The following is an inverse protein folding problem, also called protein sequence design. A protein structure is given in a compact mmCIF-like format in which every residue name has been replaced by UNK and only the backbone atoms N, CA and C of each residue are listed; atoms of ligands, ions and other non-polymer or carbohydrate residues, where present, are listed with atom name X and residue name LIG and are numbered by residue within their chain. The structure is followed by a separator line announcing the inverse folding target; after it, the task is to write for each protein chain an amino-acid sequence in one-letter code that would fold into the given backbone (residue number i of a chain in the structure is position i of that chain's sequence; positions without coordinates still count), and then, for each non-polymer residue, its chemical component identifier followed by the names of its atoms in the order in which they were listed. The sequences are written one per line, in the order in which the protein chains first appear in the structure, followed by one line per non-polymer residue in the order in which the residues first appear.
data_IF_091451842702
#
_entry.id   IF_091451842702
#
_cell.length_a   1.000
_cell.length_b   1.000
_cell.length_c   1.000
_cell.angle_alpha   90.00
_cell.angle_beta   90.00
_cell.angle_gamma   90.00
#
_symmetry.space_group_name_H-M   'P 1'
#
loop_
_entity.id
_entity.type
_entity.pdbx_description
1 polymer ?
#
# COMPACT_ATOMS: atom_id res chain seq x y z
N UNK A 1 8.47 -8.09 -20.16
CA UNK A 1 8.30 -6.48 -20.21
C UNK A 1 8.51 -5.95 -21.58
N UNK A 2 10.43 -6.37 -21.34
CA UNK A 2 11.12 -5.46 -22.40
C UNK A 2 11.09 -6.38 -23.63
N UNK A 3 10.83 -7.23 -23.95
CA UNK A 3 10.65 -7.81 -25.19
C UNK A 3 9.97 -7.36 -26.11
N UNK A 4 8.74 -6.65 -26.14
CA UNK A 4 7.57 -5.89 -26.46
C UNK A 4 7.15 -4.92 -25.93
N UNK A 5 7.20 -3.98 -26.24
CA UNK A 5 6.88 -2.93 -25.83
C UNK A 5 5.79 -2.14 -26.42
N UNK A 6 5.29 -2.58 -27.58
CA UNK A 6 3.56 -2.54 -27.99
C UNK A 6 2.77 -2.97 -27.41
N UNK A 7 3.01 -3.85 -26.11
CA UNK A 7 1.58 -4.32 -25.28
C UNK A 7 1.99 -3.54 -24.08
N UNK A 8 0.27 -2.99 -23.83
CA UNK A 8 -0.21 -2.37 -22.67
C UNK A 8 -0.70 -2.84 -21.53
N UNK A 9 -0.72 -4.35 -21.51
CA UNK A 9 -1.36 -5.18 -20.37
C UNK A 9 -0.75 -6.46 -20.00
N UNK A 10 -1.10 -6.73 -19.19
CA UNK A 10 -0.54 -8.26 -18.61
C UNK A 10 -1.48 -9.42 -19.24
N UNK A 11 -3.02 -8.43 -19.95
CA UNK A 11 -3.92 -9.75 -20.94
C UNK A 11 -3.39 -9.99 -21.96
N UNK A 12 -2.48 -9.13 -22.36
CA UNK A 12 -1.64 -8.90 -24.12
C UNK A 12 -0.71 -10.28 -24.13
N UNK A 13 0.12 -10.11 -22.56
CA UNK A 13 1.41 -10.93 -22.95
C UNK A 13 0.77 -12.10 -22.67
N UNK A 14 -0.21 -12.28 -21.40
CA UNK A 14 -0.87 -13.67 -21.84
C UNK A 14 -1.59 -14.32 -22.69
N UNK A 15 -2.28 -13.33 -23.67
CA UNK A 15 -2.51 -14.07 -25.06
C UNK A 15 -1.70 -14.24 -25.68
N UNK A 16 -0.17 -13.68 -25.63
CA UNK A 16 0.44 -13.95 -26.81
C UNK A 16 1.07 -15.43 -26.45
N UNK A 17 1.81 -15.60 -24.79
CA UNK A 17 2.25 -16.47 -24.01
C UNK A 17 1.63 -17.67 -23.91
N UNK A 18 0.58 -17.80 -23.91
CA UNK A 18 -0.57 -18.70 -23.18
C UNK A 18 -1.93 -19.35 -24.30
N UNK A 19 -2.12 -18.02 -25.13
CA UNK A 19 -3.35 -18.23 -25.61
C UNK A 19 -4.37 -17.10 -25.59
N UNK A 20 -5.45 -17.04 -26.16
CA UNK A 20 -6.34 -16.04 -26.05
C UNK A 20 -6.95 -15.89 -25.27
N UNK A 21 -7.62 -17.55 -24.72
CA UNK A 21 -8.55 -17.77 -23.11
C UNK A 21 -7.26 -17.10 -22.00
N UNK A 22 -5.99 -17.41 -21.91
CA UNK A 22 -5.23 -16.70 -20.84
C UNK A 22 -5.47 -15.31 -20.70
N UNK A 23 -5.49 -14.90 -21.90
CA UNK A 23 -5.57 -12.90 -22.13
C UNK A 23 -6.92 -12.59 -21.24
N UNK A 24 -7.93 -13.49 -22.03
CA UNK A 24 -9.51 -13.20 -21.71
C UNK A 24 -8.96 -13.16 -20.10
N UNK A 25 -8.70 -13.99 -19.72
CA UNK A 25 -9.34 -14.41 -18.25
C UNK A 25 -8.40 -13.21 -17.12
N UNK A 26 -7.24 -13.01 -17.70
CA UNK A 26 -6.22 -12.67 -17.01
C UNK A 26 -6.65 -11.10 -16.73
N UNK A 27 -7.24 -10.54 -18.17
CA UNK A 27 -8.11 -9.03 -17.96
C UNK A 27 -9.00 -8.89 -17.08
N UNK A 28 -9.84 -9.55 -17.29
CA UNK A 28 -11.19 -10.03 -16.16
C UNK A 28 -10.96 -9.59 -14.85
N UNK A 29 -9.92 -11.00 -14.66
CA UNK A 29 -9.35 -11.45 -13.02
C UNK A 29 -8.90 -9.49 -12.51
N UNK A 30 -7.59 -9.17 -13.71
CA UNK A 30 -7.05 -8.07 -13.08
C UNK A 30 -8.10 -6.68 -12.55
N UNK A 31 -9.23 -6.27 -13.59
CA UNK A 31 -10.08 -5.79 -13.80
C UNK A 31 -10.89 -5.79 -12.55
N UNK A 32 -10.96 -7.07 -11.91
CA UNK A 32 -11.98 -7.32 -11.04
C UNK A 32 -11.28 -7.13 -9.63
N UNK A 33 -9.87 -7.36 -9.51
CA UNK A 33 -8.97 -7.01 -8.30
C UNK A 33 -9.00 -5.22 -8.33
N UNK A 34 -8.83 -5.10 -9.35
CA UNK A 34 -8.69 -3.50 -8.76
C UNK A 34 -10.20 -2.85 -8.84
N UNK A 35 -11.32 -3.18 -9.24
CA UNK A 35 -12.47 -2.87 -8.86
C UNK A 35 -12.73 -3.13 -7.09
N UNK A 36 -12.48 -4.25 -6.89
CA UNK A 36 -12.16 -5.11 -5.08
C UNK A 36 -11.34 -3.76 -4.39
N UNK A 37 -9.96 -3.48 -4.86
CA UNK A 37 -9.03 -2.84 -3.98
C UNK A 37 -9.60 -1.10 -3.86
N UNK A 38 -10.53 -1.11 -5.15
CA UNK A 38 -11.52 0.27 -4.96
C UNK A 38 -12.01 0.60 -3.74
N UNK A 39 -13.22 -0.37 -4.31
CA UNK A 39 -13.81 -0.62 -3.04
C UNK A 39 -13.64 -0.73 -1.50
N UNK A 40 -12.18 -1.53 -0.85
CA UNK A 40 -11.72 -1.58 0.25
C UNK A 40 -11.00 -0.08 0.97
N UNK A 41 -10.19 0.54 -0.49
CA UNK A 41 -9.86 1.75 -0.25
C UNK A 41 -10.75 3.10 -0.30
N UNK A 42 -12.11 2.90 -0.35
CA UNK A 42 -13.02 3.78 0.23
C UNK A 42 -13.72 3.56 1.58
N UNK A 43 -13.52 2.25 1.87
CA UNK A 43 -14.02 1.84 2.82
C UNK A 43 -13.25 2.25 3.82
N UNK A 44 -12.43 2.11 3.50
CA UNK A 44 -10.29 2.51 4.56
C UNK A 44 -10.86 3.83 4.98
N UNK A 45 -10.62 4.61 3.63
CA UNK A 45 -11.18 6.04 4.23
C UNK A 45 -12.26 6.55 4.78
N UNK A 46 -13.33 6.13 4.69
CA UNK A 46 -14.26 6.63 5.65
C UNK A 46 -14.24 6.40 6.86
N UNK A 47 -13.68 4.86 7.34
CA UNK A 47 -13.22 4.32 8.45
C UNK A 47 -12.19 6.15 9.06
N UNK A 48 -11.32 6.38 8.43
CA UNK A 48 -10.58 7.56 8.45
C UNK A 48 -11.02 8.76 8.59
N UNK A 49 -12.23 9.10 7.62
CA UNK A 49 -12.90 10.56 7.92
C UNK A 49 -13.45 10.95 9.01
N UNK A 50 -14.60 9.55 9.51
CA UNK A 50 -15.09 9.26 11.03
C UNK A 50 -14.45 9.45 12.12
N UNK A 51 -12.84 9.05 12.18
CA UNK A 51 -11.95 9.23 13.58
C UNK A 51 -11.83 10.99 13.31
N UNK A 52 -11.96 11.76 11.94
CA UNK A 52 -11.92 13.16 12.24
C UNK A 52 -13.19 14.08 12.47
N UNK A 53 -13.99 13.33 12.07
CA UNK A 53 -15.94 13.42 12.25
C UNK A 53 -17.08 12.38 12.54
N UNK A 54 -16.70 12.29 14.07
CA UNK A 54 -17.29 11.43 14.86
C UNK A 54 -19.12 10.99 14.31
N UNK A 55 -19.79 12.11 13.93
CA UNK A 55 -21.03 12.40 13.60
C UNK A 55 -20.79 12.04 12.15
N UNK A 56 -20.08 11.64 10.73
CA UNK A 56 -20.31 12.03 9.54
C UNK A 56 -20.73 10.06 9.28
N UNK A 57 -21.80 10.57 8.82
CA UNK A 57 -22.37 9.16 8.15
C UNK A 57 -21.51 8.64 7.23
N UNK A 58 -21.13 7.18 7.28
CA UNK A 58 -20.90 6.50 6.21
C UNK A 58 -20.89 6.79 4.68
N UNK A 59 -22.21 7.26 4.10
CA UNK A 59 -22.65 7.17 3.01
C UNK A 59 -21.80 8.27 2.42
N UNK A 60 -22.21 9.19 3.20
CA UNK A 60 -21.98 10.92 2.39
C UNK A 60 -20.28 10.70 2.48
N UNK A 61 -19.50 10.00 3.46
CA UNK A 61 -18.11 10.29 3.25
C UNK A 61 -17.58 9.38 2.28
N UNK A 62 -18.23 8.07 1.90
CA UNK A 62 -17.75 6.91 0.88
C UNK A 62 -18.16 8.06 -0.34
N UNK A 63 -19.63 8.49 -0.70
CA UNK A 63 -19.77 9.16 -1.73
C UNK A 63 -19.14 10.52 -2.06
N UNK A 64 -18.47 11.55 -1.17
CA UNK A 64 -17.48 12.50 -1.35
C UNK A 64 -16.32 12.01 -1.69
N UNK A 65 -15.82 11.19 -1.48
CA UNK A 65 -14.43 10.43 -2.07
C UNK A 65 -14.41 9.60 -3.29
N UNK A 66 -16.06 9.08 -3.94
CA UNK A 66 -15.99 9.19 -5.37
C UNK A 66 -16.30 10.46 -6.00
N UNK A 67 -16.71 10.98 -5.85
CA UNK A 67 -16.97 12.45 -6.49
C UNK A 67 -15.40 13.02 -6.58
N UNK A 68 -14.58 13.04 -5.59
CA UNK A 68 -13.62 13.64 -5.29
C UNK A 68 -12.89 12.88 -6.89
N UNK A 69 -12.50 11.86 -6.77
CA UNK A 69 -11.89 10.78 -7.18
C UNK A 69 -12.26 10.70 -8.90
N UNK A 70 -13.38 10.76 -9.09
CA UNK A 70 -14.11 11.14 -9.90
C UNK A 70 -13.72 12.60 -10.98
N UNK A 71 -13.65 13.33 -10.09
CA UNK A 71 -13.41 14.98 -10.28
C UNK A 71 -12.01 15.05 -10.95
N UNK A 72 -11.36 14.41 -9.57
CA UNK A 72 -9.91 13.61 -10.35
C UNK A 72 -9.33 13.47 -11.64
N UNK A 73 -9.85 12.26 -11.78
CA UNK A 73 -9.92 11.64 -13.16
C UNK A 73 -10.61 11.90 -14.83
N UNK A 74 -11.25 13.21 -13.87
CA UNK A 74 -12.07 14.01 -15.36
C UNK A 74 -10.91 15.22 -15.74
N UNK A 75 -9.76 15.39 -14.87
CA UNK A 75 -8.54 16.45 -15.01
C UNK A 75 -7.79 16.26 -15.72
N UNK A 76 -7.07 17.18 -16.60
CA UNK A 76 -6.31 16.93 -17.60
C UNK A 76 -4.75 15.69 -17.40
N UNK A 77 -4.61 15.31 -17.57
CA UNK A 77 -3.55 14.03 -17.75
C UNK A 77 -2.02 15.10 -17.33
N UNK A 78 -1.96 16.05 -17.21
CA UNK A 78 -0.78 16.55 -16.60
C UNK A 78 -1.27 17.37 -14.94
N UNK A 79 -2.27 17.59 -15.06
CA UNK A 79 -2.76 18.01 -13.43
C UNK A 79 -3.12 16.69 -12.92
N UNK A 80 -3.20 15.56 -13.20
CA UNK A 80 -3.05 14.22 -12.48
C UNK A 80 -1.74 13.80 -12.51
N UNK A 81 -1.30 13.81 -12.99
CA UNK A 81 0.20 13.81 -13.17
C UNK A 81 1.15 14.33 -11.76
N UNK A 82 0.55 15.89 -11.79
CA UNK A 82 1.34 16.53 -10.84
C UNK A 82 0.79 16.50 -9.26
N UNK A 83 -0.55 16.12 -9.25
CA UNK A 83 -1.25 15.65 -8.08
C UNK A 83 -0.70 13.70 -7.67
N UNK A 84 -0.46 13.67 -8.30
CA UNK A 84 -0.17 11.91 -8.48
C UNK A 84 0.99 12.23 -7.43
N UNK A 85 2.18 12.90 -8.07
CA UNK A 85 3.67 13.27 -7.49
C UNK A 85 3.42 14.01 -5.98
N UNK A 86 2.63 14.94 -5.43
CA UNK A 86 2.32 15.11 -4.57
C UNK A 86 1.91 14.71 -3.33
N UNK A 87 0.88 13.73 -3.80
CA UNK A 87 -0.45 12.63 -2.66
C UNK A 87 1.50 11.59 -2.42
N UNK A 88 2.35 11.14 -3.63
CA UNK A 88 2.98 9.75 -3.06
C UNK A 88 4.21 10.86 -2.13
N UNK A 89 4.46 12.46 -2.05
CA UNK A 89 5.80 12.77 -1.81
C UNK A 89 4.78 12.85 -0.11
N UNK A 90 3.61 13.26 0.39
CA UNK A 90 2.77 13.72 1.32
C UNK A 90 3.04 11.90 2.20
N UNK A 91 2.57 10.96 1.33
CA UNK A 91 2.89 9.36 1.95
C UNK A 91 4.23 9.25 2.30
N UNK A 92 4.90 9.34 1.67
CA UNK A 92 6.78 9.23 1.82
C UNK A 92 7.11 10.12 3.16
N UNK A 93 6.87 11.19 3.50
CA UNK A 93 6.90 12.05 4.51
C UNK A 93 6.37 12.16 5.24
N UNK A 94 5.08 11.21 5.38
CA UNK A 94 4.78 10.88 6.69
C UNK A 94 5.12 9.35 7.37
N UNK A 95 5.46 8.61 6.38
CA UNK A 95 6.12 7.28 6.63
C UNK A 95 7.20 7.23 7.74
N UNK A 96 8.35 8.24 6.68
CA UNK A 96 9.28 8.54 7.52
C UNK A 96 9.01 9.30 8.36
N UNK A 97 8.30 10.05 8.45
CA UNK A 97 8.16 11.04 10.41
C UNK A 97 8.38 10.10 10.77
N UNK A 98 6.92 9.16 10.42
CA UNK A 98 6.77 8.02 11.82
C UNK A 98 8.33 7.03 11.68
N UNK A 99 8.60 6.55 11.30
CA UNK A 99 9.47 6.36 11.56
C UNK A 99 10.40 6.78 12.86
N UNK A 100 11.46 7.93 12.18
CA UNK A 100 12.20 8.97 13.06
C UNK A 100 11.13 9.49 14.14
N UNK A 101 9.81 9.44 14.50
CA UNK A 101 9.20 10.28 15.57
C UNK A 101 9.32 8.66 16.41
N UNK A 102 8.69 7.63 16.25
CA UNK A 102 8.83 6.25 16.97
C UNK A 102 9.98 5.78 17.17
N UNK A 103 11.68 6.11 16.49
CA UNK A 103 12.50 5.72 16.95
C UNK A 103 12.86 6.79 18.03
N UNK A 104 12.72 8.05 18.23
CA UNK A 104 13.09 8.90 19.22
C UNK A 104 12.52 8.14 20.36
N UNK A 105 10.86 7.76 20.04
CA UNK A 105 10.19 7.62 21.22
C UNK A 105 10.26 6.55 22.34
N UNK A 106 11.15 5.33 21.39
CA UNK A 106 11.67 4.56 22.33
C UNK A 106 13.19 4.66 22.67
N UNK A 107 13.90 5.59 22.10
CA UNK A 107 15.22 6.13 22.16
C UNK A 107 14.97 6.29 23.85
N UNK A 108 13.70 7.33 23.48
CA UNK A 108 13.48 8.63 25.19
C UNK A 108 12.65 7.57 25.75
N UNK A 109 12.10 6.15 26.23
CA UNK A 109 11.54 5.18 27.05
C UNK A 109 9.90 6.20 26.80
N UNK A 110 9.85 6.68 25.94
CA UNK A 110 8.28 7.27 26.12
C UNK A 110 7.43 6.55 26.49
N UNK A 111 6.66 7.57 27.85
CA UNK A 111 5.67 6.62 28.20
C UNK A 111 4.08 6.89 27.56
N UNK A 112 3.61 5.74 27.17
CA UNK A 112 1.88 6.62 26.53
C UNK A 112 0.94 6.88 28.13
N UNK A 113 0.13 7.94 27.93
CA UNK A 113 -0.97 8.19 28.74
C UNK A 113 -1.61 6.75 29.71
N UNK A 114 -1.81 5.92 29.03
CA UNK A 114 -2.05 4.90 29.07
C UNK A 114 -1.01 3.44 30.45
N UNK A 115 0.26 4.35 30.23
CA UNK A 115 1.40 3.32 31.15
C UNK A 115 2.46 2.55 30.04
N UNK A 116 1.96 2.49 29.04
CA UNK A 116 3.02 1.09 27.76
C UNK A 116 4.40 2.31 27.69
N UNK A 117 5.33 1.64 27.81
CA UNK A 117 6.69 2.40 27.61
C UNK A 117 7.14 1.89 26.14
N UNK A 118 7.55 2.59 25.26
CA UNK A 118 7.78 2.23 24.03
C UNK A 118 9.33 1.81 24.45
N UNK A 119 9.45 0.67 23.94
CA UNK A 119 10.39 -0.38 23.59
C UNK A 119 10.63 -1.60 22.36
N UNK A 120 11.86 -2.11 22.05
CA UNK A 120 11.98 -2.91 21.47
C UNK A 120 11.16 -4.42 21.84
N UNK A 121 11.44 -4.38 23.08
CA UNK A 121 10.91 -5.86 23.17
C UNK A 121 9.41 -6.08 23.45
N UNK A 122 9.00 -5.13 23.07
CA UNK A 122 7.37 -5.66 22.60
C UNK A 122 7.56 -6.82 21.26
N UNK A 123 8.84 -6.24 20.45
CA UNK A 123 8.24 -7.22 19.25
C UNK A 123 8.52 -9.07 19.56
N UNK A 124 9.13 -9.21 21.13
CA UNK A 124 9.44 -10.91 21.03
C UNK A 124 8.51 -10.82 22.28
N UNK A 125 8.08 -10.37 23.42
CA UNK A 125 7.69 -9.90 24.87
C UNK A 125 6.01 -10.28 24.68
N UNK A 126 5.96 -9.79 23.74
CA UNK A 126 4.07 -9.67 23.18
C UNK A 126 3.38 -10.97 22.53
N UNK A 127 3.24 -12.09 23.50
CA UNK A 127 3.64 -13.46 22.42
C UNK A 127 4.38 -14.26 21.29
N UNK A 128 5.44 -13.67 21.75
CA UNK A 128 6.58 -14.40 20.70
C UNK A 128 6.33 -13.88 19.36
N UNK A 129 7.11 -14.80 18.48
CA UNK A 129 6.91 -14.92 17.00
C UNK A 129 5.53 -15.26 16.58
N UNK A 130 5.19 -16.02 17.22
CA UNK A 130 3.71 -16.79 16.57
C UNK A 130 2.65 -16.50 17.71
N UNK A 131 1.93 -15.17 18.38
CA UNK A 131 1.48 -15.28 19.30
C UNK A 131 0.00 -15.66 19.31
N UNK A 132 -0.35 -15.92 17.78
CA UNK A 132 -1.53 -16.88 17.32
C UNK A 132 -1.27 -18.31 16.81
N UNK A 133 -0.35 -18.39 16.95
CA UNK A 133 0.01 -19.93 16.45
C UNK A 133 0.35 -19.60 14.87
N UNK A 134 0.71 -20.57 14.19
CA UNK A 134 0.70 -20.92 12.91
C UNK A 134 -0.47 -20.49 11.87
N UNK A 135 -1.80 -20.72 12.09
CA UNK A 135 -2.88 -20.19 12.04
C UNK A 135 -2.78 -18.73 12.07
N UNK A 136 -2.70 -18.02 12.41
CA UNK A 136 -2.75 -16.99 12.72
C UNK A 136 -1.49 -15.95 11.85
N UNK A 137 -0.34 -16.88 11.48
CA UNK A 137 0.46 -16.58 10.74
C UNK A 137 -0.18 -16.82 9.38
N UNK A 138 -0.46 -17.24 8.73
CA UNK A 138 -1.22 -17.63 7.86
C UNK A 138 -2.52 -16.31 7.45
N UNK A 139 -3.32 -16.53 8.40
CA UNK A 139 -4.25 -15.53 8.24
C UNK A 139 -3.71 -14.11 7.81
N UNK A 140 -2.65 -13.71 8.45
CA UNK A 140 -1.72 -12.21 8.31
C UNK A 140 -1.23 -12.36 7.30
N UNK A 141 -1.15 -13.20 6.14
CA UNK A 141 -1.04 -13.46 4.56
C UNK A 141 -2.18 -12.36 3.61
N UNK A 142 -3.14 -12.47 3.98
CA UNK A 142 -4.24 -12.16 3.25
C UNK A 142 -3.95 -10.20 2.95
N UNK A 143 -3.48 -10.16 4.25
CA UNK A 143 -3.49 -8.54 4.80
C UNK A 143 -2.35 -7.92 4.06
N UNK A 144 -0.86 -8.90 3.51
CA UNK A 144 0.27 -9.26 3.54
C UNK A 144 0.34 -8.94 1.98
N UNK A 145 -0.30 -9.76 1.35
CA UNK A 145 -0.54 -10.45 -0.46
C UNK A 145 -1.04 -8.44 -0.59
N UNK A 146 -2.21 -8.15 0.10
CA UNK A 146 -2.87 -6.94 -0.30
C UNK A 146 -1.57 -5.74 -0.66
N UNK A 147 -1.13 -5.51 0.65
CA UNK A 147 0.17 -4.81 1.07
C UNK A 147 1.12 -4.34 -0.41
N UNK A 148 0.87 -5.41 -1.47
CA UNK A 148 2.01 -5.67 -2.54
C UNK A 148 1.62 -5.49 -3.74
N UNK A 149 0.06 -5.02 -3.69
CA UNK A 149 -0.60 -4.61 -4.75
C UNK A 149 -0.84 -3.59 -5.62
N UNK A 150 -0.49 -3.75 -6.77
CA UNK A 150 0.26 -2.22 -7.46
C UNK A 150 1.74 -1.79 -7.59
N UNK A 151 2.44 -2.82 -7.12
CA UNK A 151 4.11 -3.14 -7.73
C UNK A 151 3.86 -3.65 -8.95
N UNK A 152 2.92 -4.47 -9.47
CA UNK A 152 3.44 -4.57 -10.97
C UNK A 152 3.15 -3.76 -11.48
N UNK A 153 1.97 -2.14 -11.24
CA UNK A 153 2.12 -1.28 -12.17
C UNK A 153 3.46 -0.66 -12.95
N UNK A 154 4.63 -0.86 -11.98
CA UNK A 154 5.61 -0.41 -12.67
C UNK A 154 5.82 -1.62 -14.58
N UNK A 155 5.70 -2.84 -14.13
CA UNK A 155 5.56 -3.38 -15.91
C UNK A 155 4.45 -2.59 -16.97
N UNK A 156 3.51 -2.42 -16.15
CA UNK A 156 2.67 -1.85 -17.55
C UNK A 156 2.45 -0.19 -17.83
N UNK A 157 3.55 0.49 -16.91
CA UNK A 157 3.72 1.76 -17.51
C UNK A 157 5.44 1.81 -18.45
N UNK A 158 5.47 0.83 -18.60
CA UNK A 158 6.72 0.05 -19.52
C UNK A 158 6.77 0.83 -20.80
N UNK A 159 5.56 0.92 -21.76
CA UNK A 159 4.87 1.05 -22.77
C UNK A 159 4.93 3.17 -22.98
N UNK A 160 5.02 3.81 -21.76
CA UNK A 160 5.06 4.90 -21.39
C UNK A 160 6.09 5.58 -20.85
N UNK A 161 7.07 4.54 -20.30
CA UNK A 161 8.41 5.11 -19.59
C UNK A 161 9.02 6.22 -21.02
N UNK A 162 9.95 6.74 -20.94
CA UNK A 162 11.07 7.60 -21.50
C UNK A 162 12.34 6.50 -20.97
N UNK A 163 12.99 6.08 -22.36
CA UNK A 163 13.78 5.27 -22.28
C UNK A 163 13.84 4.26 -20.96
N UNK A 164 12.72 3.05 -21.37
CA UNK A 164 12.11 2.31 -20.88
C UNK A 164 13.38 0.89 -20.39
N UNK A 165 14.25 0.68 -21.23
CA UNK A 165 15.30 -0.33 -20.68
C UNK A 165 16.24 0.30 -20.39
N UNK A 166 16.48 1.18 -19.57
CA UNK A 166 17.38 2.05 -18.52
C UNK A 166 16.57 2.00 -17.03
N UNK A 167 15.25 2.81 -17.28
CA UNK A 167 14.45 3.10 -16.04
C UNK A 167 13.88 1.84 -15.53
N UNK A 168 12.92 1.13 -16.30
CA UNK A 168 12.63 -0.22 -15.45
C UNK A 168 13.53 -1.16 -14.76
N UNK A 169 14.45 -1.58 -15.51
CA UNK A 169 15.49 -2.07 -14.25
C UNK A 169 16.03 -1.35 -12.97
N UNK A 170 15.93 0.22 -13.09
CA UNK A 170 16.45 0.38 -12.40
C UNK A 170 15.07 0.76 -10.49
N UNK A 171 13.40 0.73 -11.74
CA UNK A 171 12.69 0.65 -10.94
C UNK A 171 12.06 -0.44 -9.97
N UNK A 172 12.60 -1.29 -10.47
CA UNK A 172 12.58 -3.24 -10.42
C UNK A 172 13.15 -3.09 -8.71
N UNK A 173 14.68 -2.81 -9.31
CA UNK A 173 15.68 -3.49 -8.47
C UNK A 173 15.51 -2.25 -7.01
N UNK A 174 15.01 -1.36 -7.44
CA UNK A 174 14.47 -0.43 -6.00
C UNK A 174 13.29 -1.07 -5.03
N UNK A 175 12.60 -1.52 -5.46
CA UNK A 175 11.33 -2.13 -5.17
C UNK A 175 11.65 -2.82 -3.61
N UNK A 176 12.39 -4.01 -3.53
CA UNK A 176 13.40 -4.91 -2.20
C UNK A 176 13.25 -3.42 -1.42
N UNK A 177 14.52 -2.35 -1.76
CA UNK A 177 14.71 -1.74 -0.50
C UNK A 177 13.50 -0.61 -0.13
N UNK A 178 12.77 -0.47 -0.99
CA UNK A 178 11.32 0.16 -0.67
C UNK A 178 10.86 -0.37 0.03
N UNK A 179 10.12 -1.58 0.02
CA UNK A 179 9.55 -2.75 0.64
C UNK A 179 9.89 -2.54 2.01
N UNK A 180 11.90 -2.87 1.94
CA UNK A 180 12.15 -2.47 3.57
C UNK A 180 12.51 -1.36 4.19
N UNK A 181 12.53 -0.15 3.66
CA UNK A 181 12.05 0.96 4.47
C UNK A 181 10.69 1.37 4.43
N UNK A 182 9.85 1.16 3.85
CA UNK A 182 8.88 1.56 3.94
C UNK A 182 7.50 0.62 4.44
N UNK A 183 7.74 -0.62 4.90
CA UNK A 183 7.04 -1.95 5.55
C UNK A 183 7.51 -2.28 6.78
N UNK A 184 8.99 -3.05 6.84
CA UNK A 184 9.74 -3.78 7.59
C UNK A 184 9.93 -2.25 8.91
N UNK A 185 10.49 -1.18 8.35
CA UNK A 185 10.92 -0.28 9.49
C UNK A 185 9.77 0.41 10.07
N UNK A 186 8.80 0.50 9.25
CA UNK A 186 7.39 1.57 10.10
C UNK A 186 6.98 0.13 11.03
N UNK A 187 6.40 -1.12 10.27
CA UNK A 187 6.23 -2.17 11.66
C UNK A 187 6.78 -2.34 12.40
N UNK A 188 8.02 -2.64 12.05
CA UNK A 188 9.15 -2.50 13.50
C UNK A 188 9.09 -1.70 14.80
N UNK A 189 8.91 -0.13 14.31
CA UNK A 189 8.67 1.08 14.93
C UNK A 189 7.29 0.70 15.86
N UNK A 190 6.34 0.90 14.68
CA UNK A 190 5.19 0.82 15.10
C UNK A 190 4.87 -0.13 16.10
N UNK A 191 5.29 -1.39 16.26
CA UNK A 191 5.04 -3.02 17.19
C UNK A 191 5.84 -2.48 18.19
N UNK A 192 6.92 -1.39 18.29
CA UNK A 192 7.84 -1.08 19.21
C UNK A 192 7.36 -0.08 19.96
N UNK A 193 6.47 0.93 19.52
CA UNK A 193 5.73 2.01 20.01
C UNK A 193 4.36 1.29 20.79
N UNK A 194 3.49 0.47 20.53
CA UNK A 194 2.64 -0.23 20.84
C UNK A 194 2.58 -1.38 20.71
N UNK A 195 2.64 -1.97 21.45
CA UNK A 195 2.48 -3.86 21.53
C UNK A 195 1.02 -4.08 21.43
N UNK A 196 0.73 -5.13 19.49
CA UNK A 196 0.10 -5.23 19.17
C UNK A 196 -1.12 -5.73 19.93
N UNK A 197 -1.18 -6.47 21.34
CA UNK A 197 -2.22 -7.06 22.45
C UNK A 197 -2.68 -5.40 22.88
N UNK A 198 -2.31 -4.91 22.78
CA UNK A 198 -2.92 -3.48 23.05
C UNK A 198 -4.08 -2.91 22.12
N UNK A 199 -3.91 -2.83 20.81
CA UNK A 199 -5.00 -2.63 19.86
C UNK A 199 -5.88 -3.22 19.58
N UNK A 200 -6.22 -4.95 19.93
CA UNK A 200 -7.17 -6.06 19.41
C UNK A 200 -8.21 -5.94 20.45
#
# INVERSE_FOLDING_TARGET
LLSNLEYKSFSDFAADLLGPWAGYFTGWTYWFCWVVTGMADVVAITAYAQFWFPGLSDWVASLAVILLLLGLNLATVKMFGEMEFWFAMIKIVAIVALIVVGLVMVMMHFQSPTGVEASFAHLWNDGGWFPKGISGFFAGFQIAVFAFVGIELVGTTAAETKDPEKSLPRAINSIPIRIIMFYVFALIVIMSVTPWSSVV
#
